data_IF_130672588727
#
_entry.id   IF_130672588727
#
_cell.length_a   1.000
_cell.length_b   1.000
_cell.length_c   1.000
_cell.angle_alpha   90.00
_cell.angle_beta   90.00
_cell.angle_gamma   90.00
#
_symmetry.space_group_name_H-M   'P 1'
#
loop_
_entity.id
_entity.type
_entity.pdbx_description
1 polymer ?
#
# COMPACT_ATOMS: atom_id res chain seq x y z
N UNK A 1 -33.99 -18.57 12.92
CA UNK A 1 -32.52 -18.56 13.97
C UNK A 1 -31.87 -17.55 13.19
N UNK A 2 -31.92 -16.16 13.42
CA UNK A 2 -31.16 -15.09 12.74
C UNK A 2 -30.29 -14.87 13.61
N UNK A 3 -29.09 -15.49 13.65
CA UNK A 3 -27.87 -14.80 14.04
C UNK A 3 -27.51 -13.75 13.45
N UNK A 4 -27.44 -12.23 14.26
CA UNK A 4 -27.41 -11.43 14.44
C UNK A 4 -25.89 -11.57 14.66
N UNK A 5 -24.73 -11.55 13.82
CA UNK A 5 -23.01 -11.68 13.83
C UNK A 5 -23.20 -10.03 14.03
N UNK A 6 -22.36 -9.41 14.99
CA UNK A 6 -22.41 -7.76 14.98
C UNK A 6 -20.85 -7.70 14.13
N UNK A 7 -21.07 -7.65 12.86
CA UNK A 7 -19.84 -6.95 12.15
C UNK A 7 -19.04 -6.03 12.69
N UNK A 8 -18.30 -5.94 13.44
CA UNK A 8 -17.76 -4.88 13.56
C UNK A 8 -16.77 -4.70 12.46
N UNK A 9 -17.14 -2.80 12.24
CA UNK A 9 -15.99 -2.55 11.00
C UNK A 9 -14.95 -1.44 11.95
N UNK A 10 -13.90 -1.25 11.32
CA UNK A 10 -12.94 -0.35 11.59
C UNK A 10 -12.30 0.29 10.68
N UNK A 11 -12.37 1.59 10.25
CA UNK A 11 -11.74 2.32 9.51
C UNK A 11 -9.81 2.74 9.48
N UNK A 12 -9.46 2.10 8.71
CA UNK A 12 -7.83 2.51 9.27
C UNK A 12 -7.70 4.02 8.56
N UNK A 13 -6.83 5.13 9.17
CA UNK A 13 -6.87 6.33 8.47
C UNK A 13 -5.66 6.68 7.93
N UNK A 14 -4.92 6.85 6.73
CA UNK A 14 -3.99 7.63 6.26
C UNK A 14 -3.08 8.36 7.71
N UNK A 15 -2.05 8.38 7.76
CA UNK A 15 -1.33 8.67 9.17
C UNK A 15 -0.20 9.84 7.92
N UNK A 16 -0.16 11.02 8.37
CA UNK A 16 0.53 12.03 7.85
C UNK A 16 2.12 11.90 7.91
N UNK A 17 2.43 11.92 7.13
CA UNK A 17 4.08 11.45 6.24
C UNK A 17 4.70 13.28 5.95
N UNK A 18 5.41 13.66 7.10
CA UNK A 18 6.26 15.08 6.46
C UNK A 18 7.68 14.13 6.15
N UNK A 19 8.25 14.85 4.87
CA UNK A 19 9.05 14.29 4.06
C UNK A 19 9.91 15.74 4.19
N UNK A 20 11.80 15.34 4.47
CA UNK A 20 12.32 16.61 4.16
C UNK A 20 13.47 16.16 3.58
N UNK A 21 13.89 16.39 2.34
CA UNK A 21 15.12 15.96 1.89
C UNK A 21 14.74 14.41 1.23
N UNK A 22 15.83 13.71 1.31
CA UNK A 22 16.01 12.18 1.15
C UNK A 22 15.72 11.37 3.15
N UNK A 23 14.78 12.02 3.34
CA UNK A 23 14.23 11.78 4.65
C UNK A 23 12.78 11.72 4.89
N UNK A 24 11.90 10.77 5.41
CA UNK A 24 10.40 10.89 6.08
C UNK A 24 10.17 11.11 7.26
N UNK A 25 8.61 11.21 7.72
CA UNK A 25 8.83 10.33 9.21
C UNK A 25 7.04 10.99 9.29
N UNK A 26 6.82 9.62 10.13
CA UNK A 26 5.32 9.47 10.80
C UNK A 26 5.32 9.08 12.00
N UNK A 27 3.85 9.16 12.75
CA UNK A 27 3.98 8.72 14.44
C UNK A 27 2.78 7.78 13.63
N UNK A 28 3.43 6.49 14.58
CA UNK A 28 2.55 5.50 15.21
C UNK A 28 2.21 5.31 16.55
N UNK A 29 1.14 5.32 16.93
CA UNK A 29 1.05 6.03 18.79
C UNK A 29 2.14 6.89 18.99
N UNK A 30 3.02 6.59 20.07
CA UNK A 30 3.71 7.47 21.06
C UNK A 30 5.33 7.22 20.08
N UNK A 31 5.51 6.21 18.74
CA UNK A 31 6.50 6.25 18.23
C UNK A 31 6.91 6.79 17.47
N UNK A 32 7.85 7.82 16.90
CA UNK A 32 8.41 8.11 15.54
C UNK A 32 9.09 7.13 14.54
N UNK A 33 8.79 6.93 13.81
CA UNK A 33 9.29 6.16 12.77
C UNK A 33 10.08 6.84 11.82
N UNK A 34 11.30 6.68 10.91
CA UNK A 34 12.13 7.48 9.95
C UNK A 34 12.18 6.62 8.54
N UNK A 35 11.70 7.03 7.85
CA UNK A 35 11.98 6.71 6.47
C UNK A 35 13.34 7.18 5.56
N UNK A 36 14.57 6.51 5.31
CA UNK A 36 15.72 7.41 4.69
C UNK A 36 15.87 6.66 2.80
N UNK A 37 15.52 7.35 1.78
CA UNK A 37 15.15 7.47 0.54
C UNK A 37 17.13 7.51 0.59
N UNK A 38 17.34 5.99 -0.40
CA UNK A 38 18.72 6.47 -0.92
C UNK A 38 18.90 5.23 -1.89
N UNK A 39 20.27 4.49 -2.47
CA UNK A 39 20.22 3.61 -3.18
C UNK A 39 21.26 2.55 -2.89
N UNK A 40 20.98 1.14 -3.38
CA UNK A 40 22.09 0.29 -2.91
C UNK A 40 23.62 -0.21 -3.59
N UNK A 41 24.43 -0.21 -2.68
CA UNK A 41 26.01 0.07 -3.61
C UNK A 41 26.15 -0.59 -4.71
N UNK A 42 25.50 -1.62 -4.63
CA UNK A 42 25.81 -3.26 -5.45
C UNK A 42 25.04 -2.97 -7.15
N UNK A 43 23.95 -2.77 -6.58
CA UNK A 43 22.62 -2.95 -7.76
C UNK A 43 22.20 -1.58 -8.16
N UNK A 44 22.38 -0.53 -7.51
CA UNK A 44 22.53 1.06 -7.96
C UNK A 44 20.59 0.87 -7.79
N UNK A 45 19.83 0.13 -7.50
CA UNK A 45 18.45 0.09 -6.77
C UNK A 45 18.04 1.15 -6.00
N UNK A 46 16.89 1.83 -6.12
CA UNK A 46 16.40 2.45 -4.91
C UNK A 46 16.10 1.98 -3.66
N UNK A 47 16.24 2.44 -2.69
CA UNK A 47 15.67 1.44 -1.02
C UNK A 47 15.13 2.72 -0.38
N UNK A 48 14.48 2.34 0.73
CA UNK A 48 13.86 2.52 1.50
C UNK A 48 14.15 2.11 2.87
N UNK A 49 14.91 2.78 3.90
CA UNK A 49 14.93 2.13 5.33
C UNK A 49 14.20 2.71 6.32
N UNK A 50 13.22 1.70 7.12
CA UNK A 50 12.61 2.61 7.74
C UNK A 50 13.22 1.77 8.96
N UNK A 51 13.16 2.98 9.88
CA UNK A 51 13.76 2.37 11.25
C UNK A 51 12.58 3.27 12.42
N UNK A 52 12.52 2.43 13.64
CA UNK A 52 12.29 2.83 14.66
C UNK A 52 12.85 1.95 15.99
N UNK A 53 11.77 0.84 16.66
CA UNK A 53 12.47 -0.32 17.40
C UNK A 53 13.14 -1.11 16.48
N UNK A 54 12.81 -1.51 15.81
CA UNK A 54 14.07 -2.51 14.45
C UNK A 54 13.78 -1.45 13.37
N UNK A 55 14.89 -1.65 12.22
CA UNK A 55 15.22 -1.08 10.81
C UNK A 55 14.44 -2.28 10.10
N UNK A 56 13.75 -1.85 9.13
CA UNK A 56 13.73 -2.89 8.14
C UNK A 56 14.01 -2.20 6.35
N UNK A 57 14.31 -2.83 5.25
CA UNK A 57 14.88 -2.45 4.22
C UNK A 57 14.18 -2.59 2.94
N UNK A 58 13.52 -1.93 2.11
CA UNK A 58 12.62 -2.25 1.67
C UNK A 58 13.66 -2.14 -0.04
N UNK A 59 13.58 -2.82 -0.85
CA UNK A 59 15.17 -2.86 -1.99
C UNK A 59 13.79 -2.44 -3.30
N UNK A 60 14.14 -1.71 -4.21
CA UNK A 60 13.22 -1.68 -5.02
C UNK A 60 13.42 -2.97 -6.46
N UNK A 61 12.79 -3.48 -6.95
CA UNK A 61 13.13 -4.66 -7.73
C UNK A 61 13.30 -4.03 -9.28
N UNK A 62 13.57 -2.67 -9.68
CA UNK A 62 13.96 -2.33 -10.87
C UNK A 62 15.27 -1.17 -10.28
N UNK A 63 16.18 -0.83 -11.30
CA UNK A 63 17.24 -0.22 -10.99
C UNK A 63 16.84 1.91 -11.33
N UNK A 64 15.66 1.84 -11.97
CA UNK A 64 15.09 3.31 -12.00
C UNK A 64 13.82 4.03 -11.45
N UNK A 65 13.41 2.86 -9.99
CA UNK A 65 11.86 3.05 -9.81
C UNK A 65 12.30 4.83 -9.13
N UNK A 66 10.92 5.45 -8.93
CA UNK A 66 10.90 6.19 -7.72
C UNK A 66 9.90 4.94 -6.59
N UNK A 67 10.46 5.48 -5.61
CA UNK A 67 9.59 4.48 -4.53
C UNK A 67 8.50 5.61 -3.87
N UNK A 68 7.48 5.47 -3.21
CA UNK A 68 6.69 6.25 -2.79
C UNK A 68 5.85 5.06 -1.58
N UNK A 69 5.31 6.07 -0.65
CA UNK A 69 4.56 4.84 0.30
C UNK A 69 3.79 5.73 1.30
N UNK A 70 2.78 4.67 1.61
CA UNK A 70 1.74 5.99 2.54
C UNK A 70 1.78 4.92 3.75
N UNK A 71 1.35 4.89 4.96
CA UNK A 71 0.82 4.34 5.92
C UNK A 71 -0.70 4.48 6.60
N UNK A 72 -0.96 3.28 7.32
CA UNK A 72 -2.75 3.32 7.42
C UNK A 72 -2.42 2.94 9.23
N UNK A 73 -3.15 3.53 9.68
CA UNK A 73 -3.57 3.14 11.32
C UNK A 73 -5.00 3.82 11.49
N UNK A 74 -4.93 2.63 13.05
CA UNK A 74 -6.05 3.02 13.71
C UNK A 74 -6.10 2.39 14.94
N UNK A 75 -6.24 3.71 15.76
CA UNK A 75 -6.17 4.04 17.12
C UNK A 75 -6.82 3.18 17.93
N UNK A 76 -7.59 1.80 17.80
CA UNK A 76 -8.18 0.61 18.25
C UNK A 76 -7.29 -0.47 17.39
N UNK A 77 -6.64 -0.50 16.78
CA UNK A 77 -6.02 -1.89 16.49
C UNK A 77 -3.99 -1.89 16.89
N UNK A 78 -3.87 -3.07 16.96
CA UNK A 78 -2.61 -3.19 17.01
C UNK A 78 -1.38 -3.20 15.67
N UNK A 79 -2.42 -2.90 15.00
CA UNK A 79 -1.89 -3.34 13.44
C UNK A 79 -1.66 -2.04 12.92
N UNK A 80 -0.72 -1.60 12.45
CA UNK A 80 -0.79 -0.63 11.09
C UNK A 80 -0.49 -1.16 9.91
N UNK A 81 -1.05 -0.93 8.49
CA UNK A 81 -0.24 -0.98 7.27
C UNK A 81 0.70 -0.26 7.07
N UNK A 82 1.91 -0.73 5.97
CA UNK A 82 2.62 0.39 4.94
C UNK A 82 2.56 -0.58 3.49
N UNK A 83 2.46 0.32 2.55
CA UNK A 83 2.46 0.47 1.48
C UNK A 83 3.31 1.09 0.62
N UNK A 84 4.49 0.05 -0.27
CA UNK A 84 4.92 0.96 -1.09
C UNK A 84 4.87 0.50 -2.61
N UNK A 85 4.96 1.43 -3.26
CA UNK A 85 4.62 1.61 -4.63
C UNK A 85 6.01 1.97 -5.30
N UNK A 86 6.08 1.03 -6.34
CA UNK A 86 7.05 0.50 -7.24
C UNK A 86 6.99 1.75 -8.07
N UNK A 87 7.00 2.92 -8.73
CA UNK A 87 6.86 3.32 -10.27
C UNK A 87 8.07 3.52 -11.01
N UNK A 88 8.32 3.24 -11.66
CA UNK A 88 8.81 3.36 -13.06
C UNK A 88 8.39 4.21 -14.22
N UNK A 89 8.15 4.08 -15.21
CA UNK A 89 7.34 4.56 -16.44
C UNK A 89 6.08 4.73 -15.64
N UNK A 90 5.43 3.47 -15.26
CA UNK A 90 4.52 3.86 -14.70
C UNK A 90 4.16 2.78 -13.91
N UNK A 91 3.48 3.03 -12.44
CA UNK A 91 2.85 2.41 -11.04
C UNK A 91 2.70 0.93 -11.20
N UNK A 92 3.57 0.25 -10.41
CA UNK A 92 3.47 -1.34 -10.73
C UNK A 92 2.76 -2.20 -9.26
N UNK A 93 1.56 -1.38 -8.88
CA UNK A 93 1.27 -1.67 -7.35
C UNK A 93 2.21 -1.40 -6.35
N UNK A 94 1.87 -1.49 -5.24
CA UNK A 94 2.38 -1.74 -4.11
C UNK A 94 2.52 -2.62 -3.11
N UNK A 95 3.82 -3.21 -2.34
CA UNK A 95 4.06 -4.20 -1.70
C UNK A 95 3.25 -3.39 -0.42
N UNK A 96 2.34 -4.65 -0.02
CA UNK A 96 1.64 -4.45 1.60
C UNK A 96 2.82 -4.62 2.82
N UNK A 97 2.95 -4.42 3.33
CA UNK A 97 3.32 -4.99 4.93
C UNK A 97 2.58 -4.55 6.10
N UNK A 98 2.47 -5.47 7.16
CA UNK A 98 2.02 -5.23 8.40
C UNK A 98 2.78 -4.91 9.16
N UNK A 99 2.74 -3.59 10.31
CA UNK A 99 3.60 -2.92 11.09
C UNK A 99 2.82 -3.55 12.01
N UNK A 100 3.42 -4.44 13.11
CA UNK A 100 3.02 -4.82 14.30
C UNK A 100 4.16 -5.05 15.42
N UNK A 101 3.76 -4.43 16.58
CA UNK A 101 5.12 -4.03 17.92
C UNK A 101 6.49 -3.54 17.41
N UNK A 102 6.52 -2.77 16.09
CA UNK A 102 8.05 -1.88 15.12
C UNK A 102 8.29 -3.02 14.19
N UNK A 103 7.62 -4.68 13.95
CA UNK A 103 8.01 -5.24 13.12
C UNK A 103 7.41 -5.41 11.38
N UNK A 104 8.02 -4.90 10.67
CA UNK A 104 7.20 -5.20 9.17
C UNK A 104 7.71 -6.59 8.95
N UNK A 105 6.20 -6.67 8.32
CA UNK A 105 6.30 -8.13 7.91
C UNK A 105 5.60 -7.69 6.33
N UNK A 106 6.21 -8.45 5.25
CA UNK A 106 5.45 -8.58 4.26
C UNK A 106 4.05 -9.58 3.53
N UNK A 107 3.32 -8.86 3.43
CA UNK A 107 1.79 -9.83 3.08
C UNK A 107 1.77 -10.12 1.33
N UNK A 108 2.43 -9.00 0.93
CA UNK A 108 1.75 -9.67 -0.36
C UNK A 108 2.06 -8.50 -1.44
N UNK A 109 1.16 -8.31 -2.36
CA UNK A 109 1.18 -7.32 -3.44
C UNK A 109 -0.09 -6.55 -3.83
N UNK A 110 -0.15 -5.56 -4.02
CA UNK A 110 -1.17 -4.79 -4.85
C UNK A 110 -1.15 -4.56 -5.77
N UNK A 111 -1.27 -5.69 -6.73
CA UNK A 111 -1.11 -5.62 -8.24
C UNK A 111 -1.66 -4.67 -9.56
N UNK A 112 -1.87 -3.73 -8.67
CA UNK A 112 -3.27 -2.63 -9.24
C UNK A 112 -2.25 -1.36 -9.39
N UNK A 113 -2.95 -0.67 -10.70
CA UNK A 113 -2.36 0.91 -10.54
C UNK A 113 -3.45 1.52 -11.03
N UNK A 114 -3.70 3.26 -10.43
CA UNK A 114 -4.97 3.82 -10.72
C UNK A 114 -5.08 4.79 -12.28
N UNK A 115 -6.01 4.09 -12.95
CA UNK A 115 -6.18 4.86 -14.53
C UNK A 115 -6.82 6.02 -14.61
N UNK A 116 -6.33 7.05 -14.26
CA UNK A 116 -6.91 8.21 -14.47
C UNK A 116 -5.63 8.99 -15.31
N UNK A 117 -6.62 10.39 -15.38
CA UNK A 117 -6.15 12.13 -15.71
C UNK A 117 -5.25 12.59 -14.64
N UNK A 118 -3.87 12.66 -14.42
CA UNK A 118 -3.24 13.61 -13.38
C UNK A 118 -3.24 15.26 -14.24
N UNK A 119 -3.55 15.99 -13.99
CA UNK A 119 -3.54 17.34 -14.35
C UNK A 119 -4.25 17.76 -15.55
N UNK A 120 -4.98 16.99 -16.28
CA UNK A 120 -5.80 17.10 -17.79
C UNK A 120 -4.95 16.19 -18.56
N UNK A 121 -3.81 15.40 -18.11
CA UNK A 121 -3.12 14.97 -19.38
C UNK A 121 -3.67 13.40 -19.62
N UNK A 122 -3.10 12.84 -20.60
CA UNK A 122 -3.83 11.86 -21.01
C UNK A 122 -4.21 11.02 -20.16
N UNK A 123 -5.02 9.75 -19.87
CA UNK A 123 -5.07 8.41 -19.02
C UNK A 123 -3.93 7.69 -19.11
N UNK A 124 -3.45 7.21 -17.50
CA UNK A 124 -2.30 7.17 -17.36
C UNK A 124 -2.08 5.92 -16.58
N UNK A 125 -1.28 4.91 -16.30
CA UNK A 125 -0.82 4.37 -15.01
C UNK A 125 -0.21 4.90 -13.69
N UNK A 126 -0.85 5.44 -12.56
CA UNK A 126 -0.62 6.14 -11.61
C UNK A 126 -0.53 5.51 -10.92
N UNK A 127 -0.24 6.24 -9.56
CA UNK A 127 0.03 4.94 -8.35
C UNK A 127 -1.07 4.83 -7.68
N UNK A 128 -1.24 3.75 -6.78
CA UNK A 128 -2.86 3.49 -6.03
C UNK A 128 -2.75 3.95 -5.03
N UNK A 129 -1.78 4.52 -4.58
CA UNK A 129 -1.68 4.72 -2.87
C UNK A 129 -2.72 5.42 -2.42
N UNK A 130 -3.04 7.25 -3.60
CA UNK A 130 -3.59 7.71 -2.59
C UNK A 130 -5.52 7.40 -2.90
N UNK A 131 -5.55 6.41 -3.66
CA UNK A 131 -6.82 5.92 -3.85
C UNK A 131 -7.76 4.24 -2.97
N UNK A 132 -6.67 4.36 -2.13
CA UNK A 132 -6.45 2.86 -1.00
C UNK A 132 -7.46 3.76 0.06
N UNK A 133 -8.40 2.82 0.68
CA UNK A 133 -9.58 2.76 1.58
C UNK A 133 -9.22 1.31 2.08
N UNK A 134 -9.00 1.35 3.70
CA UNK A 134 -8.88 0.20 4.29
C UNK A 134 -9.67 -0.05 5.51
N UNK A 135 -10.95 -0.87 5.69
CA UNK A 135 -11.23 -1.30 6.37
C UNK A 135 -11.16 -2.82 7.19
N UNK A 136 -10.43 -2.79 8.24
CA UNK A 136 -10.98 -3.99 9.25
C UNK A 136 -12.10 -4.60 9.82
N UNK A 137 -12.66 -5.64 8.64
CA UNK A 137 -13.99 -6.31 9.77
C UNK A 137 -13.86 -7.51 10.93
N UNK A 138 -14.58 -7.92 11.47
CA UNK A 138 -14.32 -8.88 12.47
C UNK A 138 -13.59 -10.16 12.25
N UNK A 139 -13.47 -10.55 10.48
CA UNK A 139 -12.61 -11.66 9.86
C UNK A 139 -11.86 -11.20 9.42
N UNK A 140 -11.51 -10.02 8.56
CA UNK A 140 -10.63 -9.85 7.25
C UNK A 140 -10.54 -8.13 7.10
N UNK A 141 -9.58 -8.16 6.53
CA UNK A 141 -9.03 -6.56 6.62
C UNK A 141 -9.34 -6.58 4.69
N UNK A 142 -10.18 -5.54 4.32
CA UNK A 142 -10.36 -5.08 2.52
C UNK A 142 -9.89 -3.42 2.52
N UNK A 143 -9.34 -4.31 1.57
CA UNK A 143 -8.62 -3.11 1.06
C UNK A 143 -9.14 -2.67 -0.64
N UNK A 144 -10.02 -1.78 -0.51
CA UNK A 144 -10.64 -0.81 -1.78
C UNK A 144 -10.03 0.06 -2.23
N UNK A 145 -10.57 0.52 -3.72
CA UNK A 145 -10.06 1.29 -4.33
C UNK A 145 -10.99 2.68 -4.84
N UNK A 146 -10.82 3.95 -4.63
CA UNK A 146 -11.89 5.18 -4.98
C UNK A 146 -11.47 5.74 -6.12
N UNK A 147 -10.98 5.07 -6.88
CA UNK A 147 -10.21 5.38 -8.29
C UNK A 147 -11.95 4.65 -9.66
N UNK A 148 -12.43 5.41 -10.44
CA UNK A 148 -13.74 4.93 -11.43
C UNK A 148 -12.54 3.50 -11.54
N UNK A 149 -11.23 3.97 -12.29
CA UNK A 149 -10.86 2.53 -13.47
C UNK A 149 -9.76 2.45 -12.44
N UNK A 150 -9.14 1.29 -12.67
CA UNK A 150 -7.64 0.54 -12.28
C UNK A 150 -7.47 -0.19 -13.23
N UNK A 151 -5.81 -0.40 -13.41
CA UNK A 151 -5.27 -1.34 -14.05
C UNK A 151 -4.70 -2.44 -12.94
N UNK A 152 -5.14 -3.65 -13.50
CA UNK A 152 -4.71 -4.74 -13.18
C UNK A 152 -3.26 -5.37 -13.79
N UNK A 153 -2.51 -6.17 -13.11
CA UNK A 153 -1.29 -6.54 -13.04
C UNK A 153 -0.94 -5.75 -14.44
N UNK A 154 -0.26 -3.98 -13.85
CA UNK A 154 0.31 -3.43 -14.78
C UNK A 154 1.73 -3.90 -14.96
N UNK A 155 1.93 -4.13 -15.97
CA UNK A 155 3.32 -4.50 -17.09
C UNK A 155 3.34 -5.72 -17.00
N UNK A 156 2.55 -6.86 -16.47
CA UNK A 156 1.99 -8.13 -16.63
C UNK A 156 1.73 -8.43 -17.83
N UNK A 157 1.43 -10.36 -18.18
CA UNK A 157 0.83 -10.98 -19.03
C UNK A 157 -0.71 -10.59 -19.30
N UNK A 158 -1.16 -10.24 -18.29
CA UNK A 158 -2.51 -10.39 -17.96
C UNK A 158 -3.56 -8.50 -17.78
N UNK A 159 -2.31 -7.78 -18.50
CA UNK A 159 -2.92 -6.65 -18.25
C UNK A 159 -4.18 -6.04 -18.14
N UNK A 160 -5.01 -5.25 -17.59
CA UNK A 160 -6.53 -4.71 -18.25
C UNK A 160 -6.86 -3.92 -17.11
N UNK A 161 -7.68 -3.02 -17.67
CA UNK A 161 -8.52 -2.07 -16.98
C UNK A 161 -9.73 -2.92 -16.91
N UNK A 162 -10.19 -2.56 -15.56
CA UNK A 162 -11.24 -2.65 -14.94
C UNK A 162 -12.16 -1.54 -14.18
N UNK A 163 -13.25 -1.23 -13.36
CA UNK A 163 -14.09 -0.44 -12.63
C UNK A 163 -13.14 -0.87 -11.53
N UNK A 164 -12.67 -0.03 -11.16
CA UNK A 164 -12.22 0.23 -9.33
C UNK A 164 -13.03 -0.51 -8.07
N UNK A 165 -14.59 0.16 -8.26
CA UNK A 165 -15.46 -1.04 -7.02
C UNK A 165 -15.79 -2.60 -7.59
N UNK A 166 -14.81 -2.93 -8.64
CA UNK A 166 -14.85 -4.30 -8.93
C UNK A 166 -14.39 -4.88 -8.39
N UNK A 167 -12.99 -4.40 -7.86
CA UNK A 167 -12.31 -4.92 -7.07
C UNK A 167 -11.78 -4.38 -5.72
N UNK A 168 -11.32 -5.31 -4.99
CA UNK A 168 -10.57 -5.30 -3.82
C UNK A 168 -9.85 -6.58 -3.51
N UNK A 169 -9.18 -6.10 -2.35
CA UNK A 169 -8.19 -7.51 -1.75
C UNK A 169 -8.44 -7.73 0.08
N UNK A 170 -8.12 -8.43 -0.13
CA UNK A 170 -8.60 -9.01 1.39
C UNK A 170 -7.31 -9.45 2.30
N UNK A 171 -6.90 -9.75 3.25
CA UNK A 171 -6.35 -9.79 4.16
C UNK A 171 -6.94 -10.61 5.40
N UNK A 172 -6.81 -12.24 5.10
CA UNK A 172 -7.33 -12.83 6.47
C UNK A 172 -5.77 -13.75 6.60
N UNK A 173 -5.94 -14.03 8.14
CA UNK A 173 -4.31 -15.06 8.32
C UNK A 173 -3.18 -14.91 8.03
N UNK A 174 -2.81 -13.51 7.26
CA UNK A 174 -1.39 -13.06 6.35
C UNK A 174 -1.45 -13.54 5.13
N UNK A 175 -2.73 -14.23 4.46
CA UNK A 175 -2.92 -14.30 3.30
C UNK A 175 -3.79 -13.37 2.72
N UNK A 176 -2.94 -12.89 1.43
CA UNK A 176 -3.54 -11.79 0.97
C UNK A 176 -4.23 -11.73 -0.40
N UNK A 177 -5.43 -12.19 -0.94
CA UNK A 177 -6.30 -12.54 -1.99
C UNK A 177 -6.89 -11.36 -2.26
N UNK A 178 -6.78 -10.95 -3.85
CA UNK A 178 -7.44 -10.53 -4.78
C UNK A 178 -8.75 -11.12 -5.06
N UNK A 179 -9.57 -9.96 -5.29
CA UNK A 179 -11.26 -10.49 -5.19
C UNK A 179 -11.76 -9.93 -6.35
N UNK A 180 -12.11 -10.45 -7.71
CA UNK A 180 -12.90 -9.63 -8.68
C UNK A 180 -14.50 -9.86 -8.64
N UNK A 181 -15.49 -8.87 -8.36
CA UNK A 181 -16.48 -8.88 -8.77
C UNK A 181 -16.75 -8.84 -10.21
N UNK A 182 -18.12 -9.71 -10.77
CA UNK A 182 -18.50 -9.84 -11.92
C UNK A 182 -19.41 -8.89 -12.01
#
# INVERSE_FOLDING_TARGET
>A
MLSFTNVFSQAFNRIPVERKGSEATFKLDKDLYKAHFGITSESRRPKIIFSCKSSYTYNSIYQDAKLDFEVFSCPKSKVSFLLINNYYDFSLGADLYVIENGQFTFVGTLSIGAYNSIGGEKMNYNSILPYISIVNTTEKTYFSFEVPLVVLNPGGQDERIIEGNKIHYTLSNKKLQQNITQ
#
